data_IF_271770697565
#
_entry.id   IF_271770697565
#
_cell.length_a   1.000
_cell.length_b   1.000
_cell.length_c   1.000
_cell.angle_alpha   90.00
_cell.angle_beta   90.00
_cell.angle_gamma   90.00
#
_symmetry.space_group_name_H-M   'P 1'
#
loop_
_entity.id
_entity.type
_entity.pdbx_description
1 polymer ?
#
# COMPACT_ATOMS: atom_id res chain seq x y z
N UNK A 1 -12.82 -20.47 15.52
CA UNK A 1 -12.58 -19.14 15.95
C UNK A 1 -12.71 -17.93 15.51
N UNK A 2 -13.84 -16.90 16.04
CA UNK A 2 -14.51 -15.86 15.72
C UNK A 2 -13.08 -14.93 14.87
N UNK A 3 -14.03 -14.82 13.40
CA UNK A 3 -12.84 -13.89 12.45
C UNK A 3 -13.37 -12.36 13.38
N UNK A 4 -12.83 -11.80 14.11
CA UNK A 4 -13.11 -10.68 14.36
C UNK A 4 -12.77 -9.24 13.71
N UNK A 5 -14.01 -8.59 13.15
CA UNK A 5 -13.84 -7.92 11.89
C UNK A 5 -13.29 -6.58 12.30
N UNK A 6 -12.15 -6.22 12.44
CA UNK A 6 -11.18 -4.73 12.30
C UNK A 6 -11.76 -4.34 11.29
N UNK A 7 -12.69 -3.56 11.36
CA UNK A 7 -12.73 -2.35 10.08
C UNK A 7 -11.55 -1.81 9.89
N UNK A 8 -10.62 -1.71 8.94
CA UNK A 8 -9.39 -0.89 7.99
C UNK A 8 -9.42 0.16 8.74
N UNK A 9 -9.18 0.15 10.12
CA UNK A 9 -8.34 1.84 10.69
C UNK A 9 -8.02 2.28 9.80
N UNK A 10 -8.47 4.01 9.57
CA UNK A 10 -8.22 4.93 8.46
C UNK A 10 -6.83 5.61 9.55
N UNK A 11 -5.77 4.46 9.32
CA UNK A 11 -4.65 5.48 9.56
C UNK A 11 -4.20 6.06 8.76
N UNK A 12 -4.50 7.55 9.00
CA UNK A 12 -4.01 8.47 8.04
C UNK A 12 -2.28 8.61 7.94
N UNK A 13 -2.01 8.17 6.24
CA UNK A 13 -0.80 8.03 5.95
C UNK A 13 -0.33 9.67 5.50
N UNK A 14 0.64 10.46 6.39
CA UNK A 14 1.21 11.53 6.10
C UNK A 14 2.59 11.17 5.56
N UNK A 15 3.13 11.77 5.09
CA UNK A 15 4.65 11.91 4.74
C UNK A 15 5.34 12.44 3.50
N UNK A 16 6.30 12.86 2.97
CA UNK A 16 6.88 13.50 1.67
C UNK A 16 6.31 12.45 0.65
N UNK A 17 6.76 11.11 0.48
CA UNK A 17 5.63 10.19 -0.61
C UNK A 17 4.38 10.51 -0.66
N UNK A 18 3.41 10.88 0.48
CA UNK A 18 2.30 11.06 0.09
C UNK A 18 1.81 12.21 -0.40
N UNK A 19 2.59 13.26 -0.14
CA UNK A 19 2.50 14.56 -0.35
C UNK A 19 2.88 14.78 -1.64
N UNK A 20 3.54 13.97 -2.43
CA UNK A 20 4.31 14.08 -3.75
C UNK A 20 2.87 12.58 -4.67
N UNK A 21 2.75 11.79 -4.30
CA UNK A 21 1.41 11.11 -4.80
C UNK A 21 0.40 12.03 -4.98
N UNK A 22 0.09 12.57 -3.81
CA UNK A 22 -1.21 13.53 -4.04
C UNK A 22 -1.13 14.63 -5.25
N UNK A 23 0.24 15.18 -5.05
CA UNK A 23 0.49 16.25 -6.49
C UNK A 23 0.48 15.66 -7.99
N UNK A 24 0.69 14.37 -7.95
CA UNK A 24 0.76 13.99 -9.15
C UNK A 24 -0.33 14.07 -9.56
N UNK A 25 -1.36 12.86 -8.33
CA UNK A 25 -2.90 12.58 -8.66
C UNK A 25 -3.58 13.73 -9.29
N UNK A 26 -3.31 14.62 -8.87
CA UNK A 26 -4.09 16.09 -9.12
C UNK A 26 -3.31 16.68 -10.52
N UNK A 27 -1.95 16.68 -10.84
CA UNK A 27 -1.63 16.93 -12.12
C UNK A 27 -2.46 16.17 -13.22
N UNK A 28 -2.23 14.70 -12.95
CA UNK A 28 -2.25 13.85 -14.14
C UNK A 28 -3.96 13.38 -13.97
N UNK A 29 -4.29 13.87 -12.87
CA UNK A 29 -5.98 13.97 -13.30
C UNK A 29 -6.42 12.00 -12.72
N UNK A 30 -5.68 11.30 -11.95
CA UNK A 30 -6.14 9.69 -11.55
C UNK A 30 -6.33 9.95 -9.95
N UNK A 31 -7.36 9.30 -9.44
CA UNK A 31 -7.83 8.75 -8.26
C UNK A 31 -7.22 7.12 -7.99
N UNK A 32 -6.97 6.89 -6.67
CA UNK A 32 -6.49 5.57 -5.67
C UNK A 32 -6.98 5.60 -5.01
N UNK A 33 -6.56 4.49 -4.36
CA UNK A 33 -7.20 4.01 -3.22
C UNK A 33 -5.64 3.23 -2.90
N UNK A 34 -5.19 3.42 -1.49
CA UNK A 34 -3.98 3.50 -0.45
C UNK A 34 -4.09 2.66 0.38
N UNK A 35 -3.29 0.84 0.15
CA UNK A 35 -3.51 -0.27 1.30
C UNK A 35 -1.63 0.15 2.24
N UNK A 36 -1.68 -0.76 2.72
CA UNK A 36 -0.29 -1.01 3.43
C UNK A 36 0.27 -2.85 2.95
N UNK A 37 1.16 -2.53 2.50
CA UNK A 37 1.48 -4.39 2.21
C UNK A 37 1.20 -5.71 3.01
N UNK A 38 0.64 -6.33 3.18
CA UNK A 38 -0.30 -7.03 3.67
C UNK A 38 0.86 -7.97 5.17
N UNK A 39 2.25 -8.43 4.15
CA UNK A 39 3.32 -8.91 4.76
C UNK A 39 4.37 -7.95 5.13
N UNK A 40 4.37 -6.67 4.99
CA UNK A 40 5.16 -5.61 5.15
C UNK A 40 5.90 -5.72 5.03
N UNK A 41 6.68 -6.84 4.06
CA UNK A 41 7.99 -6.68 3.07
C UNK A 41 8.12 -5.82 2.12
N UNK A 42 9.17 -5.34 1.78
CA UNK A 42 9.69 -4.38 0.01
C UNK A 42 9.47 -5.68 -0.68
N UNK A 43 10.19 -6.76 -0.91
CA UNK A 43 10.12 -7.94 -1.38
C UNK A 43 11.39 -8.02 -1.97
N UNK A 44 11.26 -9.47 -2.36
CA UNK A 44 12.44 -10.60 -2.42
C UNK A 44 12.16 -11.49 -3.64
N UNK A 45 13.09 -11.99 -4.54
CA UNK A 45 12.86 -12.97 -5.79
C UNK A 45 13.37 -14.48 -5.01
N UNK A 46 12.22 -15.15 -4.73
CA UNK A 46 12.35 -16.03 -4.36
C UNK A 46 11.53 -17.36 -5.27
N UNK A 47 12.43 -18.80 -5.49
CA UNK A 47 12.31 -19.47 -6.57
C UNK A 47 11.61 -18.52 -7.71
N UNK A 48 12.08 -17.78 -8.38
CA UNK A 48 11.72 -17.18 -9.47
C UNK A 48 10.89 -16.46 -9.51
N UNK A 49 10.07 -16.11 -8.09
CA UNK A 49 8.97 -15.04 -7.62
C UNK A 49 9.05 -14.39 -6.99
N UNK A 50 8.58 -13.23 -7.23
CA UNK A 50 8.61 -11.50 -6.08
C UNK A 50 7.40 -12.21 -5.11
N UNK A 51 8.09 -12.11 -3.71
CA UNK A 51 7.23 -11.85 -2.75
C UNK A 51 7.17 -10.43 -2.51
N UNK A 52 6.23 -9.85 -1.60
CA UNK A 52 6.52 -8.42 -0.89
C UNK A 52 5.54 -7.85 -1.60
N UNK A 53 5.68 -5.99 -1.61
CA UNK A 53 5.55 -5.17 -2.34
C UNK A 53 5.55 -5.32 -3.82
N UNK A 54 6.35 -6.21 -4.14
CA UNK A 54 6.82 -6.11 -5.60
C UNK A 54 5.78 -7.29 -6.26
N UNK A 55 5.61 -8.53 -5.39
CA UNK A 55 4.29 -9.86 -5.85
C UNK A 55 2.78 -9.05 -5.32
N UNK A 56 2.80 -8.40 -4.47
CA UNK A 56 1.45 -7.57 -4.52
C UNK A 56 1.11 -7.23 -5.96
#
# INVERSE_FOLDING_TARGET
ALQEGVAPMKQCCKGFCIDILKRLAKIVGFTYDLYLVTNGKHGKKIDGVWNGMVGE
#
